data_IF_591835078475
#
_entry.id   IF_591835078475
#
_cell.length_a   1.000
_cell.length_b   1.000
_cell.length_c   1.000
_cell.angle_alpha   90.00
_cell.angle_beta   90.00
_cell.angle_gamma   90.00
#
_symmetry.space_group_name_H-M   'P 1'
#
loop_
_entity.id
_entity.type
_entity.pdbx_description
1 polymer ?
#
# COMPACT_ATOMS: atom_id res chain seq x y z
N UNK A 1 -4.30 19.67 9.50
CA UNK A 1 -4.69 19.69 7.72
C UNK A 1 -3.04 19.33 7.60
N UNK A 2 -3.17 17.92 7.42
CA UNK A 2 -1.56 17.33 6.95
C UNK A 2 -1.37 18.00 5.24
N UNK A 3 -0.02 18.45 5.08
CA UNK A 3 0.28 18.73 3.50
C UNK A 3 1.14 17.23 3.29
N UNK A 4 0.74 16.55 2.23
CA UNK A 4 1.94 15.51 2.04
C UNK A 4 2.67 15.76 0.86
N UNK A 5 3.78 16.28 0.91
CA UNK A 5 4.55 16.49 -0.24
C UNK A 5 4.41 15.26 -1.41
N UNK A 6 3.80 15.00 -1.98
CA UNK A 6 4.38 14.06 -3.17
C UNK A 6 4.83 14.09 -4.27
N UNK A 7 6.75 13.51 -4.17
CA UNK A 7 7.60 13.63 -5.61
C UNK A 7 6.99 12.18 -6.32
N UNK A 8 6.24 12.43 -7.57
CA UNK A 8 6.02 11.42 -7.91
C UNK A 8 7.44 10.61 -9.62
N UNK A 9 7.57 9.75 -9.20
CA UNK A 9 8.56 9.52 -10.38
C UNK A 9 7.30 8.47 -11.24
N UNK A 10 7.38 8.75 -12.23
CA UNK A 10 6.28 8.26 -13.90
C UNK A 10 6.80 6.59 -13.79
N UNK A 11 6.41 5.66 -13.65
CA UNK A 11 6.44 4.76 -14.46
C UNK A 11 5.11 4.04 -14.87
N UNK A 12 5.22 2.78 -15.32
CA UNK A 12 4.55 1.69 -16.61
C UNK A 12 3.29 2.14 -16.07
N UNK A 13 2.31 2.14 -17.44
CA UNK A 13 0.39 2.19 -17.50
C UNK A 13 0.37 0.85 -18.28
N UNK A 14 -0.49 0.14 -17.85
CA UNK A 14 -1.57 -1.53 -17.91
C UNK A 14 -2.31 -0.89 -18.31
N UNK A 15 -3.32 -1.61 -19.57
CA UNK A 15 -4.79 -1.21 -19.75
C UNK A 15 -5.42 -3.38 -19.77
N UNK A 16 -6.28 -3.48 -19.34
CA UNK A 16 -6.53 -4.95 -19.38
C UNK A 16 -8.14 -4.73 -18.81
N UNK A 17 -9.31 -5.52 -19.88
CA UNK A 17 -10.57 -5.54 -20.53
C UNK A 17 -11.50 -4.35 -19.13
N UNK A 18 -11.09 -2.85 -19.58
CA UNK A 18 -11.66 -1.70 -18.81
C UNK A 18 -10.63 -1.62 -17.69
N UNK A 19 -10.19 -2.36 -16.99
CA UNK A 19 -9.37 -1.72 -15.70
C UNK A 19 -7.81 -1.29 -16.21
N UNK A 20 -7.18 -0.33 -15.76
CA UNK A 20 -6.00 0.51 -16.11
C UNK A 20 -5.30 0.92 -15.34
N UNK A 21 -4.00 0.13 -14.47
CA UNK A 21 -3.31 -0.06 -13.92
C UNK A 21 -1.64 1.57 -13.90
N UNK A 22 -1.42 1.99 -13.28
CA UNK A 22 -0.56 3.15 -13.01
C UNK A 22 0.47 2.49 -11.90
N UNK A 23 1.57 2.92 -12.50
CA UNK A 23 2.92 2.36 -11.15
C UNK A 23 3.71 3.71 -11.48
N UNK A 24 3.97 4.10 -9.68
CA UNK A 24 5.29 4.90 -9.75
C UNK A 24 6.22 4.45 -8.71
N UNK A 25 7.70 5.16 -9.69
CA UNK A 25 8.80 4.26 -8.83
C UNK A 25 8.67 4.72 -7.36
N UNK A 26 8.88 5.86 -7.02
CA UNK A 26 9.18 6.00 -5.89
C UNK A 26 7.88 7.10 -5.16
N UNK A 27 7.68 7.24 -4.16
CA UNK A 27 6.89 7.78 -3.85
C UNK A 27 7.22 8.42 -1.95
N UNK A 28 7.83 9.16 -1.54
CA UNK A 28 7.61 9.50 -0.18
C UNK A 28 6.69 10.38 0.92
N UNK A 29 5.66 9.53 1.87
CA UNK A 29 5.08 9.86 2.56
C UNK A 29 5.28 10.01 4.18
N UNK A 30 5.67 10.88 4.06
CA UNK A 30 5.94 11.02 5.81
C UNK A 30 7.20 10.15 6.07
N UNK A 31 7.98 10.32 5.91
CA UNK A 31 9.47 9.69 5.63
C UNK A 31 9.63 8.02 5.38
N UNK A 32 8.44 7.70 4.68
CA UNK A 32 8.08 6.54 4.24
C UNK A 32 8.24 6.04 2.40
N UNK A 33 9.53 5.39 2.22
CA UNK A 33 9.75 5.55 0.80
C UNK A 33 8.63 4.14 0.29
N UNK A 34 7.71 4.91 -0.84
CA UNK A 34 7.06 3.42 -0.90
C UNK A 34 7.28 3.57 -2.91
N UNK A 35 6.87 2.67 -3.43
CA UNK A 35 6.19 2.54 -4.85
C UNK A 35 4.86 2.38 -5.08
N UNK A 36 4.01 3.23 -5.39
CA UNK A 36 2.35 3.39 -5.49
C UNK A 36 2.03 2.83 -7.01
N UNK A 37 0.91 2.01 -6.86
CA UNK A 37 -0.09 1.77 -7.72
C UNK A 37 -1.02 1.82 -7.52
N UNK A 38 -2.00 2.72 -8.73
CA UNK A 38 -2.95 3.31 -8.67
C UNK A 38 -3.92 2.16 -9.77
N UNK A 39 -5.31 1.59 -9.29
CA UNK A 39 -6.12 0.76 -9.54
C UNK A 39 -7.36 1.41 -10.11
N UNK A 40 -7.52 1.84 -11.54
CA UNK A 40 -8.83 1.96 -12.09
C UNK A 40 -9.94 1.33 -12.59
N UNK A 41 -11.14 1.14 -12.35
CA UNK A 41 -12.20 0.53 -13.59
C UNK A 41 -12.63 1.49 -13.91
N UNK A 42 -12.83 1.44 -15.50
CA UNK A 42 -12.94 2.45 -16.36
C UNK A 42 -12.77 4.02 -15.36
N UNK A 43 -13.29 4.42 -14.94
CA UNK A 43 -13.05 6.03 -14.84
C UNK A 43 -12.56 6.07 -13.38
N UNK A 44 -13.24 5.11 -12.64
CA UNK A 44 -12.98 4.95 -10.97
C UNK A 44 -11.88 5.07 -10.40
N UNK A 45 -11.06 5.49 -9.61
CA UNK A 45 -9.97 4.76 -9.03
C UNK A 45 -10.12 4.12 -8.20
N UNK A 46 -10.35 2.65 -8.14
CA UNK A 46 -11.63 1.46 -6.87
C UNK A 46 -10.08 1.75 -5.95
N UNK A 47 -8.65 0.92 -6.58
CA UNK A 47 -7.64 1.04 -5.33
C UNK A 47 -6.47 2.01 -5.80
N UNK A 48 -5.70 1.69 -4.90
CA UNK A 48 -4.06 2.27 -4.52
C UNK A 48 -2.85 1.09 -3.45
N UNK A 49 -2.62 0.90 -4.11
CA UNK A 49 -1.77 0.10 -3.26
C UNK A 49 -0.27 0.59 -3.32
N UNK A 50 0.09 1.03 -2.05
CA UNK A 50 1.52 1.04 -1.54
C UNK A 50 2.25 0.18 -1.38
N UNK A 51 4.12 0.08 -1.52
CA UNK A 51 4.51 -1.08 -1.36
C UNK A 51 5.91 -0.19 -0.83
N UNK A 52 6.75 -0.40 0.37
CA UNK A 52 7.77 -0.48 0.48
C UNK A 52 8.87 0.17 -0.64
N UNK A 53 9.17 0.67 -0.89
CA UNK A 53 10.72 0.55 -1.90
C UNK A 53 11.99 0.76 -1.30
N UNK A 54 12.87 -0.36 -1.40
CA UNK A 54 14.02 0.21 -0.51
C UNK A 54 14.15 -1.06 0.75
N UNK A 55 15.51 -1.28 0.86
CA UNK A 55 16.63 -1.57 2.22
C UNK A 55 15.98 -2.75 3.20
N UNK A 56 14.60 -3.67 2.51
CA UNK A 56 14.98 -4.90 3.32
C UNK A 56 15.79 -5.80 2.20
N UNK A 57 16.30 -6.69 2.48
CA UNK A 57 17.29 -7.87 1.79
C UNK A 57 16.47 -8.34 1.03
N UNK A 58 17.21 -7.87 -0.70
CA UNK A 58 16.32 -8.15 -1.87
C UNK A 58 16.07 -9.42 -2.01
N UNK A 59 15.76 -10.37 -1.81
CA UNK A 59 15.48 -11.41 -1.61
C UNK A 59 13.67 -10.78 -1.97
N UNK A 60 12.87 -11.20 -3.54
CA UNK A 60 11.82 -10.94 -3.85
C UNK A 60 11.07 -12.47 -3.09
N UNK A 61 10.05 -11.98 -2.44
CA UNK A 61 8.62 -13.46 -2.05
C UNK A 61 9.69 -14.12 -0.77
N UNK A 62 10.66 -13.64 -0.29
CA UNK A 62 10.95 -14.03 1.45
C UNK A 62 10.15 -13.40 2.23
N UNK A 63 9.40 -14.91 3.00
CA UNK A 63 8.32 -14.50 3.58
C UNK A 63 8.58 -13.94 4.87
N UNK A 64 9.75 -14.23 5.30
CA UNK A 64 10.28 -13.42 6.74
C UNK A 64 10.69 -11.32 6.36
N UNK A 65 10.88 -11.84 5.13
CA UNK A 65 10.77 -9.89 4.93
C UNK A 65 9.95 -9.48 4.50
N UNK A 66 8.74 -10.13 3.98
CA UNK A 66 7.10 -9.76 4.19
C UNK A 66 6.67 -9.30 5.11
N UNK A 67 6.87 -9.99 6.39
CA UNK A 67 6.55 -10.11 7.63
C UNK A 67 6.88 -8.67 8.64
N UNK A 68 8.62 -8.84 8.17
CA UNK A 68 9.08 -7.36 8.81
C UNK A 68 8.23 -6.39 7.68
N UNK A 69 8.54 -6.27 6.69
CA UNK A 69 7.48 -5.06 6.23
C UNK A 69 6.33 -4.92 6.41
N UNK A 70 5.56 -6.07 6.56
CA UNK A 70 4.31 -5.82 7.22
C UNK A 70 4.06 -4.99 8.11
N UNK A 71 5.14 -5.50 9.68
CA UNK A 71 5.17 -4.59 10.47
C UNK A 71 5.86 -2.76 10.83
N UNK A 72 6.21 -2.74 9.54
CA UNK A 72 6.71 -1.40 9.47
C UNK A 72 5.45 -0.57 8.78
N UNK A 73 4.37 -1.41 7.93
CA UNK A 73 3.46 -0.85 7.42
C UNK A 73 2.59 -0.59 8.60
N UNK A 74 2.27 -1.78 9.59
CA UNK A 74 1.69 -1.29 10.32
C UNK A 74 2.16 -0.49 11.72
N UNK A 75 2.83 -0.22 11.34
CA UNK A 75 3.40 0.86 13.07
C UNK A 75 3.62 2.14 12.16
N UNK A 76 3.33 2.46 11.08
CA UNK A 76 3.22 3.35 10.54
C UNK A 76 1.86 3.99 10.21
N UNK A 77 0.78 3.03 10.19
CA UNK A 77 -0.40 3.49 9.74
C UNK A 77 -0.71 3.54 10.85
N UNK A 78 -0.45 3.02 12.54
CA UNK A 78 -0.91 3.31 13.63
C UNK A 78 -0.33 4.45 14.39
N UNK A 79 0.39 4.98 13.47
CA UNK A 79 1.33 6.28 13.93
C UNK A 79 0.62 7.13 13.21
N UNK A 80 -0.32 7.11 11.86
CA UNK A 80 -1.00 8.01 11.39
C UNK A 80 -2.07 8.13 11.75
N UNK A 81 -2.75 7.00 12.08
CA UNK A 81 -4.64 6.94 12.05
C UNK A 81 -5.10 6.33 13.26
N UNK A 82 -3.52 6.21 14.08
CA UNK A 82 -4.28 5.76 15.82
C UNK A 82 -4.06 4.24 15.42
N UNK A 83 -4.71 3.56 16.72
CA UNK A 83 -4.51 1.80 17.01
C UNK A 83 -6.12 1.54 16.22
N UNK A 84 -5.84 0.61 15.12
CA UNK A 84 -7.01 -0.23 14.60
C UNK A 84 -8.11 -0.50 15.15
N UNK A 85 -9.18 -0.63 15.26
CA UNK A 85 -10.71 -1.38 16.07
C UNK A 85 -10.91 -2.91 15.55
N UNK A 86 -10.02 -3.58 14.88
CA UNK A 86 -9.57 -4.85 14.64
C UNK A 86 -8.63 -4.92 13.87
N UNK A 87 -7.51 -5.89 14.63
CA UNK A 87 -6.77 -6.39 14.09
C UNK A 87 -6.68 -8.14 13.65
N UNK A 88 -6.25 -8.01 12.57
CA UNK A 88 -6.27 -9.80 12.03
C UNK A 88 -4.89 -10.21 12.01
N UNK A 89 -4.33 -11.40 12.32
CA UNK A 89 -3.06 -12.19 12.57
C UNK A 89 -2.17 -11.99 10.92
N UNK A 90 -2.68 -11.51 10.23
CA UNK A 90 -2.49 -11.30 8.88
C UNK A 90 -1.98 -9.15 8.59
N UNK A 91 -2.76 -8.60 9.47
CA UNK A 91 -2.39 -7.43 9.36
C UNK A 91 -3.36 -6.50 10.16
N UNK A 92 -3.87 -5.34 9.33
CA UNK A 92 -4.60 -4.28 10.11
C UNK A 92 -5.67 -3.80 9.28
N UNK A 93 -6.58 -3.16 9.65
CA UNK A 93 -7.65 -2.85 8.91
C UNK A 93 -8.36 -1.31 9.08
N UNK A 94 -8.62 -0.60 8.81
CA UNK A 94 -9.05 0.67 9.10
C UNK A 94 -10.48 0.87 7.95
N UNK A 95 -11.68 0.87 8.91
CA UNK A 95 -12.58 1.20 8.07
C UNK A 95 -13.03 2.45 8.31
N UNK A 96 -13.27 3.19 6.98
CA UNK A 96 -13.87 4.39 7.01
C UNK A 96 -15.14 4.69 6.60
N UNK A 97 -15.92 5.90 6.21
CA UNK A 97 -17.15 5.97 5.49
C UNK A 97 -16.74 6.19 4.49
N UNK A 98 -15.65 6.63 3.68
CA UNK A 98 -15.69 6.56 2.43
C UNK A 98 -14.76 5.44 1.70
N UNK A 99 -14.50 4.64 2.43
CA UNK A 99 -13.56 3.58 2.46
C UNK A 99 -12.66 2.51 3.29
N UNK A 100 -11.64 2.13 2.84
CA UNK A 100 -10.88 1.20 3.88
C UNK A 100 -9.20 1.80 3.73
N UNK A 101 -8.78 1.40 4.59
CA UNK A 101 -7.26 1.21 4.87
C UNK A 101 -6.68 0.36 5.09
N UNK A 102 -6.15 -0.89 4.36
CA UNK A 102 -5.58 -1.88 5.26
C UNK A 102 -3.80 -2.28 4.68
N UNK A 103 -3.16 -2.77 6.12
CA UNK A 103 -1.95 -3.52 5.84
C UNK A 103 -1.84 -4.60 6.30
N UNK A 104 -1.70 -5.71 4.98
CA UNK A 104 -2.23 -7.22 4.97
C UNK A 104 -0.85 -7.79 4.14
N UNK A 105 -0.37 -9.13 4.76
CA UNK A 105 0.49 -9.62 4.25
C UNK A 105 -0.36 -11.23 4.01
N UNK A 106 -0.68 -11.28 2.64
CA UNK A 106 -0.94 -13.09 1.80
C UNK A 106 0.07 -13.93 1.87
N UNK A 107 0.12 -15.10 2.36
CA UNK A 107 1.60 -16.38 2.10
C UNK A 107 1.13 -16.97 1.08
N UNK A 108 -0.22 -16.52 -0.14
CA UNK A 108 -0.64 -17.06 -1.18
C UNK A 108 0.08 -16.06 -2.08
N UNK A 109 -0.10 -14.60 -1.85
CA UNK A 109 0.71 -13.35 -2.89
C UNK A 109 1.93 -12.94 -2.20
N UNK A 110 3.00 -13.41 -2.29
CA UNK A 110 4.10 -13.12 -1.63
C UNK A 110 4.48 -11.66 -1.26
N UNK A 111 3.59 -10.79 -0.94
CA UNK A 111 3.64 -9.37 -0.79
C UNK A 111 2.84 -8.28 0.08
N UNK A 112 3.50 -8.11 0.86
CA UNK A 112 2.70 -7.10 1.95
C UNK A 112 2.88 -5.82 0.90
N UNK A 113 1.87 -4.82 1.43
CA UNK A 113 1.86 -3.81 0.91
C UNK A 113 0.40 -3.13 1.89
N UNK A 114 0.65 -1.81 1.47
CA UNK A 114 -1.29 -0.94 2.49
C UNK A 114 -1.83 -0.96 1.07
N UNK A 115 -2.86 -0.93 1.27
CA UNK A 115 -4.31 -0.84 0.15
C UNK A 115 -4.81 0.32 0.98
N UNK A 116 -5.36 1.44 -0.04
CA UNK A 116 -6.31 2.06 0.15
C UNK A 116 -7.22 1.36 -1.34
N UNK A 117 -8.85 1.42 -0.56
CA UNK A 117 -9.70 0.67 -1.42
C UNK A 117 -11.08 1.95 -0.97
N UNK A 118 -11.81 2.33 -2.34
CA UNK A 118 -12.65 3.36 -2.04
C UNK A 118 -14.10 2.00 -2.55
N UNK A 119 -15.08 3.15 -1.93
CA UNK A 119 -16.55 2.06 -1.59
C UNK A 119 -17.36 2.65 -3.83
#
# INVERSE_FOLDING_TARGET
MYIFIIKLIFGCKISCHGWRYYTFKLVNINNLDLVMKLVYNDTNLEMCALKHYGSFEEIPYCSENEIKRLHIHNQWLENMLGKPRESEDWGIKYKFQWGEISSVYSPQTPESAIFIKWL
#
